data_IF_630718956571
#
_entry.id   IF_630718956571
#
_cell.length_a   1.000
_cell.length_b   1.000
_cell.length_c   1.000
_cell.angle_alpha   90.00
_cell.angle_beta   90.00
_cell.angle_gamma   90.00
#
_symmetry.space_group_name_H-M   'P 1'
#
loop_
_entity.id
_entity.type
_entity.pdbx_description
1 polymer ?
#
# COMPACT_ATOMS: atom_id res chain seq x y z
N UNK A 1 0.05 4.05 16.37
CA UNK A 1 -0.56 4.88 17.14
C UNK A 1 -2.09 3.89 17.59
N UNK A 2 -3.00 3.49 16.70
CA UNK A 2 -3.74 2.52 17.16
C UNK A 2 -4.24 1.65 18.21
N UNK A 3 -3.14 0.68 18.08
CA UNK A 3 -2.40 -0.35 19.38
C UNK A 3 -2.58 0.18 20.66
N UNK A 4 -2.54 1.42 20.78
CA UNK A 4 -2.26 1.88 22.52
C UNK A 4 -3.63 2.02 22.98
N UNK A 5 -4.64 2.09 22.29
CA UNK A 5 -5.95 2.50 22.74
C UNK A 5 -7.14 1.61 22.38
N UNK A 6 -6.46 -0.08 21.89
CA UNK A 6 -7.38 -1.19 21.19
C UNK A 6 -8.11 -1.49 22.44
N UNK A 7 -8.04 -1.27 24.04
CA UNK A 7 -8.81 -1.15 24.92
C UNK A 7 -10.03 -0.70 25.06
N UNK A 8 -10.29 0.09 24.51
CA UNK A 8 -11.33 1.13 23.81
C UNK A 8 -12.51 0.04 22.87
N UNK A 9 -11.57 -0.68 22.21
CA UNK A 9 -12.30 -1.67 21.03
C UNK A 9 -13.49 -2.95 21.33
N UNK A 10 -14.43 -2.39 21.72
CA UNK A 10 -15.55 -3.83 22.22
C UNK A 10 -15.70 -4.73 21.38
N UNK A 11 -15.28 -4.67 19.87
CA UNK A 11 -15.76 -5.47 19.11
C UNK A 11 -14.55 -6.34 18.26
N UNK A 12 -14.79 -7.42 17.67
CA UNK A 12 -13.56 -8.47 17.05
C UNK A 12 -12.98 -7.09 16.51
N UNK A 13 -11.52 -7.60 16.27
CA UNK A 13 -10.89 -6.93 15.58
C UNK A 13 -9.82 -7.41 15.02
N UNK A 14 -8.68 -7.21 13.82
CA UNK A 14 -7.77 -7.66 13.04
C UNK A 14 -6.93 -6.66 12.64
N UNK A 15 -5.44 -6.70 12.39
CA UNK A 15 -4.89 -5.79 12.29
C UNK A 15 -4.17 -6.44 10.59
N UNK A 16 -3.93 -5.16 10.07
CA UNK A 16 -3.14 -4.89 9.30
C UNK A 16 -1.95 -4.13 9.13
N UNK A 17 -1.06 -4.90 8.61
CA UNK A 17 0.39 -4.25 8.26
C UNK A 17 1.47 -4.66 7.94
N UNK A 18 2.92 -4.45 8.52
CA UNK A 18 4.12 -5.09 8.22
C UNK A 18 4.88 -5.98 9.58
N UNK A 19 3.90 -5.86 10.64
CA UNK A 19 4.51 -6.57 11.97
C UNK A 19 4.20 -8.03 12.30
N UNK A 20 4.64 -8.75 12.65
CA UNK A 20 4.48 -10.07 12.44
C UNK A 20 3.29 -10.54 13.17
N UNK A 21 2.95 -9.57 14.05
CA UNK A 21 1.33 -10.16 14.71
C UNK A 21 -0.06 -9.35 14.03
N UNK A 22 0.46 -9.03 12.42
CA UNK A 22 -0.55 -8.49 12.06
C UNK A 22 -1.33 -9.43 10.93
N UNK A 23 -2.52 -9.62 11.21
CA UNK A 23 -3.61 -11.07 10.52
C UNK A 23 -3.39 -10.68 9.05
N UNK A 24 -3.64 -9.42 8.40
CA UNK A 24 -3.45 -9.66 6.86
C UNK A 24 -1.85 -8.78 7.02
N UNK A 25 -0.73 -8.99 6.41
CA UNK A 25 0.74 -8.92 6.33
C UNK A 25 1.22 -8.94 5.39
N UNK A 26 2.03 -7.50 4.73
CA UNK A 26 2.62 -7.28 3.67
C UNK A 26 4.22 -7.61 4.20
N UNK A 27 4.60 -8.60 3.14
CA UNK A 27 6.47 -8.94 3.62
C UNK A 27 7.20 -8.80 1.98
N UNK A 28 8.25 -8.33 2.05
CA UNK A 28 9.30 -8.56 1.13
C UNK A 28 8.91 -7.39 -0.07
N UNK A 29 9.00 -6.39 0.52
CA UNK A 29 8.44 -5.47 -0.45
C UNK A 29 9.69 -4.82 -0.89
N UNK A 30 9.43 -4.60 -2.32
CA UNK A 30 10.21 -3.94 -3.26
C UNK A 30 10.18 -3.06 -4.49
N UNK A 31 10.86 -2.08 -4.74
CA UNK A 31 10.11 -1.07 -5.93
C UNK A 31 11.32 -1.25 -6.98
N UNK A 32 10.11 -1.39 -8.32
CA UNK A 32 10.99 -1.70 -9.46
C UNK A 32 9.61 -0.99 -10.81
N UNK A 33 10.75 -0.58 -11.43
CA UNK A 33 9.86 0.45 -12.60
C UNK A 33 8.93 1.07 -12.64
N UNK A 34 8.49 1.65 -11.47
CA UNK A 34 7.07 2.54 -11.13
C UNK A 34 6.23 1.63 -10.13
N UNK A 35 6.67 0.22 -9.88
CA UNK A 35 5.80 -0.60 -9.35
C UNK A 35 6.21 -0.92 -7.72
N UNK A 36 5.44 -1.35 -7.49
CA UNK A 36 5.87 -2.26 -5.74
C UNK A 36 5.27 -3.46 -6.03
N UNK A 37 5.88 -3.78 -5.04
CA UNK A 37 5.58 -5.73 -5.14
C UNK A 37 5.94 -6.21 -3.61
N UNK A 38 5.57 -7.09 -3.45
CA UNK A 38 5.19 -7.15 -2.23
C UNK A 38 4.48 -8.56 -1.80
N UNK A 39 4.74 -9.54 -1.14
CA UNK A 39 4.26 -11.04 -0.66
C UNK A 39 3.05 -10.68 0.14
N UNK A 40 1.97 -10.90 -0.02
CA UNK A 40 0.43 -10.86 1.16
C UNK A 40 0.59 -12.25 2.00
N UNK A 41 0.59 -12.05 3.00
CA UNK A 41 0.05 -13.18 3.93
C UNK A 41 -1.13 -12.78 4.58
N UNK A 42 -1.97 -14.18 4.55
CA UNK A 42 -3.04 -14.40 5.79
C UNK A 42 -3.42 -15.29 5.94
N UNK A 43 -2.85 -16.15 7.22
CA UNK A 43 -3.09 -17.23 8.08
C UNK A 43 -1.84 -18.49 6.84
N UNK A 44 -2.07 -19.48 6.22
CA UNK A 44 -2.04 -20.17 5.39
C UNK A 44 -1.36 -19.36 4.14
N UNK A 45 -2.26 -18.60 3.57
CA UNK A 45 -2.20 -17.93 1.93
C UNK A 45 -0.93 -17.16 2.06
N UNK A 46 -0.24 -17.14 0.88
CA UNK A 46 0.98 -16.63 0.65
C UNK A 46 0.57 -15.92 -0.86
N UNK A 47 0.46 -14.52 -1.27
CA UNK A 47 0.28 -14.18 -2.74
C UNK A 47 1.10 -13.35 -3.09
N UNK A 48 1.73 -13.36 -4.13
CA UNK A 48 2.36 -12.09 -4.49
C UNK A 48 1.70 -10.84 -4.92
N UNK A 49 1.79 -9.55 -5.20
CA UNK A 49 0.68 -8.73 -5.11
C UNK A 49 1.93 -7.73 -5.69
N UNK A 50 1.21 -6.99 -6.78
CA UNK A 50 1.80 -5.66 -7.85
C UNK A 50 0.84 -4.50 -7.51
N UNK A 51 1.55 -3.57 -7.22
CA UNK A 51 1.10 -2.36 -7.36
C UNK A 51 1.54 -1.47 -8.70
N UNK A 52 0.46 -0.60 -9.24
CA UNK A 52 1.12 0.22 -10.28
C UNK A 52 1.47 1.58 -9.65
N UNK A 53 1.70 1.41 -8.50
CA UNK A 53 2.26 3.04 -7.85
C UNK A 53 3.52 2.44 -6.55
N UNK A 54 4.05 3.72 -6.78
CA UNK A 54 5.44 3.42 -5.63
C UNK A 54 4.99 3.98 -4.16
N UNK A 55 5.81 3.01 -3.08
CA UNK A 55 5.53 3.74 -1.87
C UNK A 55 4.21 2.77 -1.28
N UNK A 56 5.49 2.27 0.26
CA UNK A 56 4.79 1.80 1.20
C UNK A 56 3.66 2.09 1.68
N UNK A 57 3.28 3.36 1.55
CA UNK A 57 1.54 4.00 1.95
C UNK A 57 0.35 2.95 1.19
N UNK A 58 0.84 3.16 -0.12
CA UNK A 58 0.21 1.94 -0.73
C UNK A 58 -0.18 0.46 -0.70
N UNK A 59 1.37 -0.04 -0.21
CA UNK A 59 0.91 -1.39 0.33
C UNK A 59 0.04 -1.37 1.53
N UNK A 60 0.26 -0.37 2.18
CA UNK A 60 -0.88 -0.33 3.87
C UNK A 60 -2.39 -0.57 3.29
N UNK A 61 -2.83 0.60 2.12
CA UNK A 61 -3.91 0.85 1.63
C UNK A 61 -4.51 -0.17 1.43
N UNK A 62 -3.41 -0.96 0.05
CA UNK A 62 -3.75 -2.08 -0.54
C UNK A 62 -4.10 -3.55 0.76
N UNK A 63 -3.62 -3.72 1.55
CA UNK A 63 -3.57 -4.53 2.54
C UNK A 63 -5.12 -3.89 3.11
N UNK A 64 -5.46 -3.27 3.69
CA UNK A 64 -6.77 -2.71 4.03
C UNK A 64 -8.16 -2.90 3.17
N UNK A 65 -7.56 -3.05 1.63
CA UNK A 65 -8.79 -3.34 0.36
C UNK A 65 -8.59 -4.77 0.33
N UNK A 66 -7.58 -5.57 0.50
CA UNK A 66 -7.56 -6.89 0.63
C UNK A 66 -8.46 -7.30 2.10
N UNK A 67 -8.04 -6.69 2.85
CA UNK A 67 -8.43 -7.62 4.09
C UNK A 67 -10.40 -7.28 4.07
N UNK A 68 -10.63 -6.06 3.75
CA UNK A 68 -12.56 -5.78 3.20
C UNK A 68 -12.69 -6.47 2.04
N UNK A 69 -11.94 -6.98 0.72
CA UNK A 69 -12.29 -7.81 0.17
C UNK A 69 -12.21 -9.45 0.76
N UNK A 70 -11.37 -9.79 0.98
CA UNK A 70 -11.21 -11.12 1.53
C UNK A 70 -12.58 -11.17 2.75
N UNK A 71 -12.96 -10.51 3.26
CA UNK A 71 -14.45 -10.30 4.55
C UNK A 71 -15.61 -10.63 3.85
N UNK A 72 -15.34 -10.19 2.44
CA UNK A 72 -16.49 -9.83 1.78
C UNK A 72 -16.58 -11.04 0.50
N UNK A 73 -15.96 -12.24 0.78
CA UNK A 73 -15.95 -13.70 -0.31
C UNK A 73 -15.66 -12.90 -1.70
N UNK A 74 -14.86 -11.73 -1.56
CA UNK A 74 -14.40 -11.60 -3.09
C UNK A 74 -13.31 -12.22 -3.25
N UNK A 75 -12.45 -13.49 -4.77
CA UNK A 75 -12.00 -13.92 -4.46
C UNK A 75 -10.74 -13.20 -4.92
N UNK A 76 -9.26 -14.03 -4.48
CA UNK A 76 -8.48 -13.44 -4.59
C UNK A 76 -7.84 -12.71 -5.97
N UNK A 77 -8.24 -13.99 -6.67
CA UNK A 77 -7.78 -13.50 -8.45
C UNK A 77 -8.55 -11.74 -8.66
N UNK A 78 -9.38 -11.70 -7.78
CA UNK A 78 -10.17 -10.36 -8.78
C UNK A 78 -9.95 -9.04 -7.99
N UNK A 79 -9.46 -9.41 -6.97
CA UNK A 79 -8.31 -8.71 -5.88
C UNK A 79 -7.28 -8.00 -6.42
N UNK A 80 -6.86 -8.90 -6.85
CA UNK A 80 -5.36 -8.42 -7.51
C UNK A 80 -5.26 -8.26 -8.73
N UNK A 81 -6.55 -8.41 -9.23
CA UNK A 81 -6.94 -7.65 -10.76
C UNK A 81 -7.24 -6.40 -10.83
N UNK A 82 -7.83 -6.19 -9.68
CA UNK A 82 -8.13 -4.55 -9.12
C UNK A 82 -7.26 -3.95 -9.12
N UNK A 83 -5.74 -4.34 -8.13
CA UNK A 83 -5.10 -3.98 -7.65
C UNK A 83 -3.86 -3.65 -8.79
N UNK A 84 -3.87 -4.22 -9.21
CA UNK A 84 -2.93 -4.70 -10.45
C UNK A 84 -3.43 -3.17 -11.45
N UNK A 85 -4.95 -2.74 -11.67
CA UNK A 85 -5.23 -1.65 -12.52
C UNK A 85 -5.02 -0.52 -11.79
N UNK A 86 -4.52 -0.05 -10.80
CA UNK A 86 -4.55 1.10 -10.07
C UNK A 86 -3.23 1.61 -10.21
N UNK A 87 -3.39 3.00 -10.88
CA UNK A 87 -2.72 3.81 -11.75
C UNK A 87 -2.17 5.00 -10.05
N UNK A 88 -2.64 5.16 -9.50
CA UNK A 88 -2.59 5.60 -7.96
C UNK A 88 -2.84 7.34 -9.06
N UNK A 89 -4.41 7.73 -8.42
CA UNK A 89 -4.55 9.69 -9.29
C UNK A 89 -3.91 10.51 -8.70
N UNK A 90 -3.16 9.98 -7.24
CA UNK A 90 -2.35 10.83 -6.19
C UNK A 90 -1.14 11.33 -6.43
N UNK A 91 -0.14 10.83 -7.45
CA UNK A 91 1.47 10.82 -7.83
C UNK A 91 1.48 10.51 -9.32
N UNK A 92 1.28 11.91 -9.95
CA UNK A 92 1.52 11.54 -11.71
C UNK A 92 3.22 11.92 -11.48
N UNK A 93 3.58 10.74 -11.95
CA UNK A 93 5.21 10.73 -12.36
C UNK A 93 5.55 11.76 -13.99
N UNK A 94 5.72 12.53 -14.15
CA UNK A 94 5.60 13.29 -15.12
C UNK A 94 7.15 13.60 -16.03
N UNK A 95 7.61 13.05 -17.09
CA UNK A 95 8.79 13.25 -17.67
C UNK A 95 9.19 14.69 -18.00
N UNK A 96 9.49 15.59 -17.96
CA UNK A 96 9.89 17.17 -19.32
C UNK A 96 10.86 17.59 -19.22
N UNK A 97 11.33 16.98 -20.06
CA UNK A 97 12.52 17.07 -20.87
C UNK A 97 13.98 16.13 -19.89
N UNK A 98 14.53 17.17 -18.80
CA UNK A 98 15.58 16.52 -18.13
C UNK A 98 15.41 16.60 -16.39
N UNK A 99 13.87 17.18 -16.38
CA UNK A 99 13.41 16.50 -15.06
C UNK A 99 12.16 16.02 -14.90
N UNK A 100 12.17 15.78 -13.86
CA UNK A 100 11.41 14.41 -13.08
C UNK A 100 9.93 15.54 -12.71
N UNK A 101 9.34 15.45 -12.73
CA UNK A 101 8.09 16.42 -11.80
C UNK A 101 7.06 15.05 -11.22
N UNK A 102 7.17 15.37 -10.07
CA UNK A 102 6.37 14.60 -9.02
C UNK A 102 5.17 15.17 -8.50
N UNK A 103 3.65 15.02 -9.21
CA UNK A 103 2.88 15.71 -8.46
C UNK A 103 1.65 15.08 -7.85
N UNK A 104 1.67 15.39 -6.73
CA UNK A 104 0.82 15.02 -5.37
C UNK A 104 0.24 16.11 -4.83
N UNK A 105 -0.71 16.84 -4.81
CA UNK A 105 -0.93 18.07 -4.81
C UNK A 105 -2.42 18.03 -4.26
N UNK A 106 -3.12 16.55 -4.09
CA UNK A 106 -4.29 16.54 -3.39
C UNK A 106 -4.46 17.19 -2.01
N UNK A 107 -3.55 17.11 -1.30
CA UNK A 107 -3.53 17.18 0.12
C UNK A 107 -1.86 17.27 0.74
N UNK A 108 -1.92 18.05 1.53
CA UNK A 108 -0.32 17.75 2.26
C UNK A 108 -0.47 17.90 3.84
N UNK A 109 -0.04 16.61 3.97
CA UNK A 109 0.13 16.27 5.94
C UNK A 109 1.38 16.05 6.04
N UNK A 110 1.94 16.48 6.99
CA UNK A 110 3.47 15.97 7.60
C UNK A 110 3.88 14.81 6.62
N UNK A 111 2.91 13.37 6.96
CA UNK A 111 3.42 11.71 7.06
C UNK A 111 3.52 11.44 5.08
N UNK A 112 1.96 12.26 4.50
CA UNK A 112 1.81 12.12 3.19
C UNK A 112 3.96 12.52 2.29
N UNK A 113 3.70 14.26 3.25
CA UNK A 113 4.84 14.91 2.20
C UNK A 113 6.33 13.97 2.66
N UNK A 114 6.24 13.53 3.90
CA UNK A 114 7.58 12.18 3.87
C UNK A 114 7.60 11.19 2.75
N UNK A 115 6.37 10.76 2.78
CA UNK A 115 6.26 9.63 2.00
C UNK A 115 6.34 10.32 0.35
N UNK A 116 6.18 11.47 -0.21
CA UNK A 116 6.23 12.02 -1.31
C UNK A 116 7.96 12.09 -1.58
N UNK A 117 8.91 12.92 -0.71
CA UNK A 117 10.07 13.13 -0.38
C UNK A 117 10.74 11.89 -0.69
N UNK A 118 10.26 11.04 -0.01
CA UNK A 118 10.82 9.47 0.12
C UNK A 118 10.57 8.86 -1.34
N UNK A 119 9.67 8.90 -2.11
CA UNK A 119 9.66 8.58 -3.62
C UNK A 119 11.11 9.58 -4.18
N UNK A 120 10.79 10.74 -4.14
CA UNK A 120 11.61 12.00 -4.99
C UNK A 120 13.03 11.28 -4.37
N UNK A 121 13.76 10.66 -3.28
CA UNK A 121 14.96 10.43 -3.12
C UNK A 121 15.26 9.30 -3.77
N UNK A 122 14.41 8.43 -4.85
CA UNK A 122 14.84 7.27 -5.22
C UNK A 122 15.06 7.93 -6.45
N UNK A 123 14.88 8.82 -7.11
CA UNK A 123 15.28 9.21 -8.69
C UNK A 123 16.64 10.21 -8.33
N UNK A 124 17.87 9.17 -8.77
CA UNK A 124 19.08 9.25 -9.18
C UNK A 124 19.52 10.13 -9.77
#
# INVERSE_FOLDING_TARGET
MIRKHIDYVKKPYEFYGFADDCTYRAEKIREKGGQTLFEFHYGDMKEPITLNVLGKHNVSNALAAIAIGLRYDVPMSAIKAQLSTFSGQRQNIIHVNDYILIDDAYNASPDSMKASLSILSEFK
#
